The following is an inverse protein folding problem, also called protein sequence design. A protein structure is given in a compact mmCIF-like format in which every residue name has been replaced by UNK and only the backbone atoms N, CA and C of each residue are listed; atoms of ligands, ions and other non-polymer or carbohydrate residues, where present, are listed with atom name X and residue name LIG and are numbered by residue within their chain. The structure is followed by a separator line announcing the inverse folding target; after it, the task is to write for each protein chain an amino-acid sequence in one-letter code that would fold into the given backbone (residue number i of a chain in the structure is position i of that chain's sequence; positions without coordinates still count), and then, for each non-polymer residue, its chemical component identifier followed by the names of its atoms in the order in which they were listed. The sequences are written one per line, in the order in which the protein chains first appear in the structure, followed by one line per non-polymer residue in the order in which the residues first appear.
data_IF_261809502181
#
_entry.id   IF_261809502181
#
_cell.length_a   1.000
_cell.length_b   1.000
_cell.length_c   1.000
_cell.angle_alpha   90.00
_cell.angle_beta   90.00
_cell.angle_gamma   90.00
#
_symmetry.space_group_name_H-M   'P 1'
#
loop_
_entity.id
_entity.type
_entity.pdbx_description
1 polymer ?
#
# COMPACT_ATOMS: atom_id res chain seq x y z
N UNK A 1 -25.66 -25.03 5.73
CA UNK A 1 -23.97 -24.40 6.27
C UNK A 1 -23.71 -23.75 6.95
N UNK A 2 -22.93 -24.06 7.95
CA UNK A 2 -22.58 -23.53 9.15
C UNK A 2 -21.85 -22.23 8.90
N UNK A 3 -22.69 -20.75 9.17
CA UNK A 3 -21.53 -19.37 9.05
C UNK A 3 -20.71 -19.57 10.44
N UNK A 4 -19.53 -19.90 8.88
CA UNK A 4 -18.21 -19.75 10.53
C UNK A 4 -18.33 -18.59 10.92
N UNK A 5 -18.47 -17.96 12.08
CA UNK A 5 -18.10 -17.06 12.91
C UNK A 5 -16.79 -16.40 12.69
N UNK A 6 -16.62 -15.20 12.16
CA UNK A 6 -14.97 -14.42 12.19
C UNK A 6 -15.29 -14.51 13.55
N UNK A 7 -13.66 -14.70 13.76
CA UNK A 7 -12.61 -14.39 14.97
C UNK A 7 -12.68 -13.15 15.26
N UNK A 8 -12.01 -12.68 16.76
CA UNK A 8 -12.44 -11.25 16.85
C UNK A 8 -11.24 -10.59 16.50
N UNK A 9 -9.66 -11.14 16.15
CA UNK A 9 -8.76 -11.03 15.39
C UNK A 9 -9.11 -11.02 13.97
N UNK A 10 -9.45 -11.52 13.36
CA UNK A 10 -10.00 -11.09 11.84
C UNK A 10 -11.10 -9.72 11.83
N UNK A 11 -12.03 -9.52 12.86
CA UNK A 11 -12.84 -8.14 12.59
C UNK A 11 -12.06 -7.03 13.16
N UNK A 12 -10.74 -7.28 13.91
CA UNK A 12 -9.93 -5.94 14.35
C UNK A 12 -9.49 -5.81 12.71
N UNK A 13 -8.68 -6.45 12.68
CA UNK A 13 -7.80 -6.66 11.10
C UNK A 13 -8.88 -6.01 9.83
N UNK A 14 -10.37 -6.66 9.89
CA UNK A 14 -11.03 -5.83 8.88
C UNK A 14 -11.13 -4.63 9.29
N UNK A 15 -11.48 -3.87 10.10
CA UNK A 15 -11.93 -2.69 10.82
C UNK A 15 -10.43 -1.96 10.79
N UNK A 16 -9.63 -2.16 10.88
CA UNK A 16 -8.47 -1.83 10.66
C UNK A 16 -8.51 -0.89 8.96
N UNK A 17 -8.75 -2.41 8.37
CA UNK A 17 -8.14 -1.53 7.06
C UNK A 17 -9.26 -0.67 6.27
N UNK A 18 -10.69 -0.89 7.23
CA UNK A 18 -11.76 -0.36 6.65
C UNK A 18 -11.68 1.10 7.12
N UNK A 19 -10.92 1.38 8.11
CA UNK A 19 -10.78 2.78 9.06
C UNK A 19 -9.66 3.23 7.81
N UNK A 20 -8.84 2.56 7.40
CA UNK A 20 -7.50 3.57 6.80
C UNK A 20 -7.85 3.97 5.44
N UNK A 21 -8.80 2.93 4.66
CA UNK A 21 -9.58 3.45 3.57
C UNK A 21 -10.86 4.77 3.79
N UNK A 22 -11.50 4.58 4.67
CA UNK A 22 -12.56 5.32 4.84
C UNK A 22 -11.83 6.91 5.39
N UNK A 23 -10.35 6.79 6.12
CA UNK A 23 -10.51 8.42 5.88
C UNK A 23 -8.93 8.63 4.18
N UNK A 24 -8.73 7.61 3.63
CA UNK A 24 -8.29 8.31 2.22
C UNK A 24 -9.72 8.75 1.92
N UNK A 25 -10.51 7.99 1.75
CA UNK A 25 -11.70 8.44 0.89
C UNK A 25 -12.26 9.82 1.25
N UNK A 26 -12.33 10.34 3.08
CA UNK A 26 -12.56 12.06 3.32
C UNK A 26 -10.87 12.40 2.96
N UNK A 27 -10.51 12.30 2.66
CA UNK A 27 -9.00 12.99 1.95
C UNK A 27 -9.27 13.27 0.30
N UNK A 28 -9.86 12.12 -0.05
CA UNK A 28 -10.18 12.25 -1.78
C UNK A 28 -10.87 13.43 -1.61
N UNK A 29 -11.89 13.35 -1.16
CA UNK A 29 -13.07 14.58 -0.93
C UNK A 29 -12.54 16.00 -0.99
N UNK A 30 -11.50 16.41 -0.54
CA UNK A 30 -10.49 17.06 -0.36
C UNK A 30 -10.10 17.53 -1.81
N UNK A 31 -9.32 16.82 -2.11
CA UNK A 31 -7.85 17.00 -2.93
C UNK A 31 -8.03 16.67 -4.26
N UNK A 32 -7.49 16.96 -5.10
CA UNK A 32 -7.71 16.62 -6.99
C UNK A 32 -6.89 14.86 -7.07
N UNK A 33 -5.76 15.31 -6.07
CA UNK A 33 -4.90 14.41 -6.72
C UNK A 33 -5.15 12.94 -6.18
N UNK A 34 -4.23 12.23 -5.49
CA UNK A 34 -4.24 10.78 -5.04
C UNK A 34 -3.93 10.92 -3.88
N UNK A 35 -4.40 9.51 -3.05
CA UNK A 35 -3.92 9.37 -1.49
C UNK A 35 -3.22 8.18 -1.36
N UNK A 36 -2.29 8.42 -0.27
CA UNK A 36 -1.42 6.95 -0.21
C UNK A 36 -2.43 6.31 1.01
N UNK A 37 -2.03 4.87 0.92
CA UNK A 37 -2.73 4.08 1.95
C UNK A 37 -1.61 2.87 2.08
N UNK A 38 -0.92 2.80 2.78
CA UNK A 38 -0.46 2.03 3.49
C UNK A 38 -0.39 0.75 3.71
N UNK A 39 -0.14 -0.19 3.72
CA UNK A 39 -0.03 -1.60 3.48
C UNK A 39 0.17 -1.95 5.57
N UNK A 40 -0.15 -2.95 5.94
CA UNK A 40 0.61 -3.17 7.24
C UNK A 40 1.81 -3.51 7.21
N UNK A 41 2.50 -3.38 7.71
CA UNK A 41 4.78 -3.08 7.54
C UNK A 41 4.52 -4.27 8.73
N UNK A 42 4.10 -4.99 9.20
CA UNK A 42 4.38 -6.46 9.51
C UNK A 42 4.58 -7.23 7.77
N UNK A 43 3.73 -7.16 7.32
CA UNK A 43 4.41 -7.48 6.08
C UNK A 43 5.26 -7.27 4.94
N UNK A 44 5.57 -6.45 5.66
CA UNK A 44 7.08 -5.87 4.90
C UNK A 44 8.54 -6.84 4.02
N UNK A 45 8.50 -8.19 4.68
CA UNK A 45 9.20 -9.04 4.29
C UNK A 45 8.14 -10.11 3.83
N UNK A 46 7.06 -10.20 3.33
CA UNK A 46 6.38 -11.11 2.81
C UNK A 46 5.72 -10.71 1.62
N UNK A 47 6.34 -10.61 0.56
CA UNK A 47 5.56 -10.24 -1.11
C UNK A 47 4.76 -10.90 -1.20
N UNK A 48 4.01 -11.72 -0.99
CA UNK A 48 2.77 -12.83 -1.15
C UNK A 48 1.83 -11.68 -0.59
N UNK A 49 2.11 -11.82 0.77
CA UNK A 49 0.54 -10.80 2.02
C UNK A 49 0.69 -9.54 1.72
N UNK A 50 2.16 -8.86 1.13
CA UNK A 50 1.94 -7.62 0.56
C UNK A 50 0.74 -7.48 -0.49
N UNK A 51 1.15 -8.48 -1.24
CA UNK A 51 0.29 -7.79 -3.02
C UNK A 51 -1.63 -8.11 -2.34
N UNK A 52 -1.74 -9.76 -1.50
CA UNK A 52 -2.70 -9.46 -0.99
C UNK A 52 -3.55 -8.35 -0.55
N UNK A 53 -2.74 -7.95 0.57
CA UNK A 53 -3.43 -7.04 1.04
C UNK A 53 -3.39 -5.45 0.94
N UNK A 54 -2.07 -5.38 -0.10
CA UNK A 54 -2.65 -4.32 -1.32
C UNK A 54 -4.13 -4.35 -2.40
N UNK A 55 -4.27 -5.81 -2.77
CA UNK A 55 -5.54 -5.60 -3.42
C UNK A 55 -6.55 -6.08 -2.62
N UNK A 56 -6.80 -6.05 -1.56
CA UNK A 56 -7.75 -5.92 0.00
C UNK A 56 -7.92 -4.34 -0.45
N UNK A 57 -7.25 -3.68 0.21
CA UNK A 57 -7.36 -2.28 0.15
C UNK A 57 -7.67 -1.41 -1.14
N UNK A 58 -7.50 -1.86 -2.13
CA UNK A 58 -8.10 -1.62 -3.77
C UNK A 58 -9.55 -1.92 -3.57
N UNK A 59 -9.83 -2.94 -3.35
CA UNK A 59 -11.35 -3.25 -3.51
C UNK A 59 -12.28 -2.80 -2.69
N UNK A 60 -11.92 -2.78 -1.19
CA UNK A 60 -12.57 -1.73 -0.48
C UNK A 60 -12.86 -0.37 -0.93
N UNK A 61 -11.88 0.19 -1.73
CA UNK A 61 -11.81 1.59 -2.28
C UNK A 61 -12.54 1.72 -3.28
N UNK A 62 -12.59 0.76 -4.08
CA UNK A 62 -13.68 0.36 -5.21
C UNK A 62 -15.16 0.15 -4.65
N UNK A 63 -15.29 -0.77 -3.30
CA UNK A 63 -17.14 -0.63 -2.58
C UNK A 63 -17.52 0.38 -2.56
N UNK A 64 -15.94 1.61 -2.30
CA UNK A 64 -17.08 2.90 -2.33
C UNK A 64 -17.03 3.54 -2.65
N UNK A 65 -16.68 3.26 -4.27
CA UNK A 65 -16.74 3.78 -5.50
C UNK A 65 -15.43 4.88 -5.90
N UNK A 66 -14.43 4.71 -4.73
CA UNK A 66 -13.12 5.73 -5.11
C UNK A 66 -12.51 4.71 -6.78
N UNK A 67 -12.01 5.49 -8.11
CA UNK A 67 -11.48 4.68 -8.61
C UNK A 67 -9.69 4.41 -8.08
N UNK A 68 -9.60 3.60 -8.30
CA UNK A 68 -8.37 2.87 -7.82
C UNK A 68 -6.98 3.56 -8.45
N UNK A 69 -7.06 4.55 -9.60
CA UNK A 69 -6.36 5.47 -10.20
C UNK A 69 -5.94 7.05 -9.40
N UNK A 70 -6.74 6.94 -7.99
CA UNK A 70 -6.72 8.04 -6.78
C UNK A 70 -6.40 7.49 -6.07
N UNK A 71 -5.72 6.08 -5.70
CA UNK A 71 -4.91 5.86 -4.91
C UNK A 71 -3.23 5.40 -5.14
N UNK A 72 -2.63 5.44 -3.95
CA UNK A 72 -1.34 4.63 -4.30
C UNK A 72 -1.11 4.15 -2.88
N UNK A 73 -1.10 2.65 -3.50
CA UNK A 73 -0.54 1.68 -2.14
C UNK A 73 1.01 2.04 -1.80
N UNK A 74 1.08 2.12 -0.49
CA UNK A 74 2.27 2.38 0.36
C UNK A 74 2.83 1.40 1.16
N UNK A 75 4.33 0.87 0.07
CA UNK A 75 4.67 -0.24 1.04
C UNK A 75 6.34 0.43 1.44
N UNK A 76 7.02 -0.77 2.22
CA UNK A 76 8.39 -0.26 2.72
C UNK A 76 9.10 -0.82 1.46
N UNK A 77 10.27 -0.15 1.51
CA UNK A 77 11.03 -0.31 0.18
C UNK A 77 12.19 -1.32 0.89
N UNK A 78 12.05 -2.24 1.26
CA UNK A 78 12.53 -3.98 1.43
C UNK A 78 12.61 -4.34 -0.05
N UNK A 79 13.54 -5.43 -0.20
CA UNK A 79 13.49 -6.17 -1.54
C UNK A 79 12.45 -6.66 -1.81
N UNK A 80 11.59 -7.53 -0.72
CA UNK A 80 9.85 -7.75 -1.44
C UNK A 80 8.83 -7.04 -1.37
N UNK A 81 8.92 -6.13 -0.34
CA UNK A 81 7.90 -4.70 -1.25
C UNK A 81 8.59 -4.25 -2.18
N UNK A 82 9.61 -3.80 -2.76
CA UNK A 82 9.34 -3.63 -4.31
C UNK A 82 9.40 -4.84 -5.17
N UNK A 83 9.25 -6.00 -4.95
CA UNK A 83 8.97 -6.80 -6.01
C UNK A 83 7.38 -6.92 -5.92
N UNK A 84 7.08 -6.92 -4.90
CA UNK A 84 5.25 -6.42 -4.58
C UNK A 84 4.69 -5.29 -5.34
N UNK A 85 5.26 -4.60 -5.00
CA UNK A 85 5.04 -3.47 -6.31
C UNK A 85 5.18 -3.20 -7.51
N UNK A 86 6.49 -4.25 -8.17
CA UNK A 86 6.60 -4.50 -9.30
C UNK A 86 5.49 -4.75 -9.40
N UNK A 87 5.03 -6.40 -9.42
CA UNK A 87 3.71 -7.12 -9.77
C UNK A 87 2.53 -6.25 -9.20
N UNK A 88 2.32 -5.61 -8.56
CA UNK A 88 1.03 -4.32 -8.18
C UNK A 88 1.13 -3.77 -9.41
N UNK A 89 2.55 -3.07 -10.15
CA UNK A 89 2.14 -2.38 -11.50
C UNK A 89 1.80 -3.03 -12.60
N UNK A 90 2.79 -4.25 -12.74
CA UNK A 90 2.74 -4.35 -14.16
C UNK A 90 1.38 -5.31 -14.17
N UNK A 91 1.15 -6.23 -13.08
CA UNK A 91 -0.20 -7.47 -13.85
C UNK A 91 -1.30 -6.87 -12.94
N UNK A 92 -1.16 -5.63 -11.86
CA UNK A 92 -2.79 -5.45 -11.80
C UNK A 92 -3.44 -3.75 -11.94
N UNK A 93 -2.19 -3.11 -12.68
CA UNK A 93 -2.20 -1.48 -12.51
C UNK A 93 -2.61 -0.70 -11.38
N UNK A 94 -2.47 -1.14 -10.20
CA UNK A 94 -2.71 -0.73 -8.75
C UNK A 94 -1.16 -0.17 -8.45
N UNK A 95 -1.04 1.41 -8.53
CA UNK A 95 0.07 2.15 -8.09
C UNK A 95 0.77 2.24 -6.84
N UNK A 96 1.92 2.58 -7.00
CA UNK A 96 2.86 1.70 -5.51
C UNK A 96 3.40 3.39 -4.93
N UNK A 97 3.59 3.60 -4.03
CA UNK A 97 4.34 4.50 -3.00
C UNK A 97 5.44 3.94 -2.51
N UNK A 98 6.61 3.63 -2.92
CA UNK A 98 7.30 2.81 -2.01
C UNK A 98 8.48 4.21 -1.08
N UNK A 99 8.02 3.87 0.58
CA UNK A 99 8.47 4.22 1.45
C UNK A 99 9.72 4.08 2.12
N UNK A 100 10.34 4.79 3.33
CA UNK A 100 11.29 3.85 3.74
C UNK A 100 12.44 3.92 3.07
N UNK A 101 13.00 4.74 1.96
CA UNK A 101 13.71 4.77 1.27
C UNK A 101 14.59 5.63 1.38
N UNK A 102 15.92 4.98 1.89
CA UNK A 102 17.40 5.77 2.56
C UNK A 102 18.42 5.36 1.37
N UNK A 103 18.51 3.99 0.85
CA UNK A 103 19.97 4.01 0.10
C UNK A 103 19.61 4.02 -1.40
N UNK A 104 20.96 4.26 -1.93
CA UNK A 104 20.72 4.23 -3.92
C UNK A 104 19.98 3.14 -4.35
N UNK A 105 20.84 2.16 -3.64
CA UNK A 105 20.74 1.13 -4.53
C UNK A 105 18.70 0.58 -4.00
N UNK A 106 18.32 1.24 -3.06
CA UNK A 106 16.39 1.03 -2.92
C UNK A 106 16.12 1.72 -3.90
N UNK A 107 16.50 3.02 -4.45
CA UNK A 107 16.23 4.20 -5.63
C UNK A 107 16.39 3.26 -6.85
N UNK A 108 17.62 2.88 -7.36
CA UNK A 108 17.45 2.03 -8.44
C UNK A 108 16.61 0.87 -8.66
N UNK A 109 17.00 0.24 -7.79
CA UNK A 109 15.45 -1.07 -7.46
C UNK A 109 14.20 -0.84 -7.85
N UNK A 110 13.64 0.53 -7.22
CA UNK A 110 12.37 0.91 -7.62
C UNK A 110 12.68 1.03 -8.52
N UNK A 111 13.67 2.12 -9.33
CA UNK A 111 13.05 2.56 -10.48
C UNK A 111 13.08 1.24 -11.60
N UNK A 112 13.88 0.24 -11.74
CA UNK A 112 14.15 -0.74 -12.26
C UNK A 112 12.91 -1.53 -12.53
N UNK A 113 11.89 -1.79 -11.36
CA UNK A 113 10.58 -2.34 -10.79
C UNK A 113 9.46 -1.60 -11.21
N UNK A 114 9.83 -0.43 -12.15
CA UNK A 114 9.01 0.78 -12.57
C UNK A 114 7.73 1.26 -11.91
N UNK A 115 8.36 1.56 -10.20
CA UNK A 115 7.08 1.91 -9.61
C UNK A 115 6.74 3.20 -9.60
N UNK A 116 5.47 3.54 -9.71
CA UNK A 116 4.91 4.81 -9.61
C UNK A 116 5.90 5.91 -9.00
N UNK A 117 5.50 6.11 -8.14
CA UNK A 117 6.38 6.75 -6.75
C UNK A 117 7.59 5.90 -5.97
N UNK A 118 8.38 7.13 -5.81
CA UNK A 118 9.08 6.76 -4.47
C UNK A 118 9.05 8.03 -3.28
N UNK A 119 9.72 7.44 -1.99
CA UNK A 119 9.33 8.78 -1.03
C UNK A 119 10.43 8.52 -0.19
N UNK A 120 11.98 9.57 -0.65
CA UNK A 120 13.09 8.66 -0.11
C UNK A 120 12.85 9.84 1.14
N UNK A 121 13.72 9.68 2.08
CA UNK A 121 13.03 10.08 3.24
C UNK A 121 14.82 11.34 3.43
N UNK A 122 14.51 12.11 3.94
CA UNK A 122 15.34 13.34 4.38
C UNK A 122 15.56 13.55 5.53
N UNK A 123 14.53 14.17 6.24
CA UNK A 123 15.24 14.13 8.01
C UNK A 123 15.69 13.28 8.47
N UNK A 124 15.03 12.01 8.53
CA UNK A 124 15.96 10.70 8.77
C UNK A 124 16.83 10.25 8.66
N UNK A 125 17.53 10.62 7.46
CA UNK A 125 18.79 10.72 6.55
C UNK A 125 19.95 11.57 8.37
N UNK A 126 19.65 13.17 8.32
CA UNK A 126 19.83 13.86 8.97
C UNK A 126 19.65 13.45 10.38
N UNK A 127 19.20 13.25 10.86
CA UNK A 127 19.04 12.26 11.99
C UNK A 127 19.90 11.46 12.47
N UNK A 128 20.26 10.82 11.32
CA UNK A 128 21.15 9.28 11.97
C UNK A 128 22.56 9.96 12.04
#
# INVERSE_FOLDING_TARGET
MKNKRITLKEQVEAALDITCVLFGKEILNIIPGRVSTEVDARLSFDKEASVEKAKRLIALYEELGVDKNRVLIKLASTWEGIQAAKELEEKYGIHCNLTLLFSFAQAVACAEAGVTLISPFVGRILDW
#
